data_IF_543476215649
#
_entry.id   IF_543476215649
#
_cell.length_a   1.000
_cell.length_b   1.000
_cell.length_c   1.000
_cell.angle_alpha   90.00
_cell.angle_beta   90.00
_cell.angle_gamma   90.00
#
_symmetry.space_group_name_H-M   'P 1'
#
loop_
_entity.id
_entity.type
_entity.pdbx_description
1 polymer ?
#
# COMPACT_ATOMS: atom_id res chain seq x y z
N UNK A 1 6.30 -8.37 -5.83
CA UNK A 1 4.84 -8.24 -6.25
C UNK A 1 5.45 -7.57 -8.35
N UNK A 2 6.03 -6.53 -7.84
CA UNK A 2 6.23 -6.05 -9.81
C UNK A 2 7.10 -7.11 -10.33
N UNK A 3 7.98 -7.99 -10.11
CA UNK A 3 8.41 -8.92 -11.07
C UNK A 3 7.37 -9.90 -11.05
N UNK A 4 6.54 -10.34 -10.67
CA UNK A 4 5.63 -11.74 -10.57
C UNK A 4 4.68 -10.88 -11.11
N UNK A 5 4.09 -9.87 -10.96
CA UNK A 5 2.66 -9.08 -11.81
C UNK A 5 3.25 -8.19 -12.65
N UNK A 6 3.66 -8.61 -13.88
CA UNK A 6 4.69 -7.60 -14.95
C UNK A 6 3.33 -6.56 -15.67
N UNK A 7 1.98 -7.41 -15.43
CA UNK A 7 0.71 -6.88 -16.02
C UNK A 7 0.15 -5.36 -14.93
N UNK A 8 0.16 -5.24 -14.42
CA UNK A 8 0.20 -4.77 -12.90
C UNK A 8 1.34 -3.25 -12.53
N UNK A 9 0.55 -2.17 -12.37
CA UNK A 9 1.69 -1.07 -11.87
C UNK A 9 1.66 -1.24 -10.20
N UNK A 10 3.00 -0.44 -9.69
CA UNK A 10 3.40 -0.09 -8.46
C UNK A 10 3.68 1.24 -7.95
N UNK A 11 2.87 1.68 -7.45
CA UNK A 11 3.55 3.28 -6.58
C UNK A 11 3.99 2.78 -5.72
N UNK A 12 5.75 2.94 -5.51
CA UNK A 12 6.33 2.65 -3.90
C UNK A 12 6.33 4.01 -3.32
N UNK A 13 5.60 4.27 -2.49
CA UNK A 13 5.69 5.62 -1.78
C UNK A 13 6.38 5.50 -0.81
N UNK A 14 7.54 6.18 -0.05
CA UNK A 14 8.17 6.29 1.13
C UNK A 14 8.27 8.05 1.11
N UNK A 15 8.31 8.30 2.63
CA UNK A 15 8.94 9.71 3.07
C UNK A 15 9.87 10.29 3.23
N UNK A 16 10.69 9.08 3.12
CA UNK A 16 12.38 9.10 3.19
C UNK A 16 12.84 9.51 1.97
N UNK A 17 13.67 10.02 1.65
CA UNK A 17 14.75 10.73 -0.52
C UNK A 17 15.36 9.57 -0.13
N UNK A 18 16.21 9.11 0.93
CA UNK A 18 17.09 7.85 0.76
C UNK A 18 16.88 6.77 0.19
N UNK A 19 15.22 6.38 0.46
CA UNK A 19 14.82 4.77 0.24
C UNK A 19 14.18 5.22 -1.05
N UNK A 20 13.78 6.13 -1.33
CA UNK A 20 13.24 6.41 -2.73
C UNK A 20 14.40 6.55 -4.03
N UNK A 21 15.62 6.74 -3.76
CA UNK A 21 16.47 7.51 -4.68
C UNK A 21 16.99 5.33 -4.53
N UNK A 22 17.01 4.90 -3.56
CA UNK A 22 17.21 3.43 -3.53
C UNK A 22 16.21 2.46 -4.32
N UNK A 23 14.92 2.62 -4.30
CA UNK A 23 14.17 1.91 -4.87
C UNK A 23 14.22 2.85 -6.52
N UNK A 24 14.28 3.58 -7.69
CA UNK A 24 14.89 4.04 -8.37
C UNK A 24 16.44 3.37 -8.74
N UNK A 25 17.40 3.14 -8.06
CA UNK A 25 18.38 2.58 -8.60
C UNK A 25 17.44 0.89 -8.75
N UNK A 26 17.08 -0.01 -7.61
CA UNK A 26 16.39 -0.94 -7.69
C UNK A 26 15.58 -1.35 -9.50
N UNK A 27 14.78 -0.10 -9.60
CA UNK A 27 13.89 0.24 -10.82
C UNK A 27 15.33 0.20 -12.14
N UNK A 28 16.28 0.68 -11.89
CA UNK A 28 16.68 0.71 -13.16
C UNK A 28 17.92 -0.31 -13.12
N UNK A 29 18.71 -0.92 -12.30
CA UNK A 29 19.39 -2.31 -12.59
C UNK A 29 18.10 -3.30 -12.69
N UNK A 30 16.94 -3.41 -12.30
CA UNK A 30 16.03 -4.82 -12.70
C UNK A 30 15.58 -4.37 -14.00
N UNK A 31 15.49 -2.98 -14.25
CA UNK A 31 14.83 -2.83 -15.36
C UNK A 31 13.00 -3.34 -15.64
N UNK A 32 12.43 -2.49 -14.35
CA UNK A 32 11.07 -2.50 -14.00
C UNK A 32 10.82 -1.41 -14.62
N UNK A 33 9.62 -1.85 -15.48
CA UNK A 33 9.16 -0.60 -16.31
C UNK A 33 7.75 -0.34 -16.17
N UNK A 34 6.97 -0.93 -15.04
CA UNK A 34 5.83 -1.39 -13.92
C UNK A 34 5.88 -0.61 -12.59
N UNK A 35 6.94 0.19 -11.85
CA UNK A 35 6.89 0.74 -10.57
C UNK A 35 7.29 1.73 -11.24
N UNK A 36 6.90 3.34 -10.35
CA UNK A 36 6.98 4.08 -9.76
C UNK A 36 7.12 4.66 -8.11
N UNK A 37 8.73 5.05 -8.22
CA UNK A 37 8.90 5.39 -6.92
C UNK A 37 8.54 6.94 -6.63
N UNK A 38 7.66 7.45 -5.52
CA UNK A 38 7.34 8.47 -5.16
C UNK A 38 7.89 8.90 -3.70
N UNK A 39 8.26 9.99 -3.72
CA UNK A 39 8.92 10.74 -2.47
C UNK A 39 7.74 11.61 -1.85
N UNK A 40 7.03 10.82 -0.88
CA UNK A 40 6.22 11.90 -0.21
C UNK A 40 5.38 10.78 0.72
N UNK A 41 4.62 11.78 1.92
CA UNK A 41 3.69 11.60 2.97
C UNK A 41 2.58 10.86 2.45
N UNK A 42 1.64 9.97 3.09
CA UNK A 42 0.63 9.41 2.97
C UNK A 42 -0.55 10.15 2.63
N UNK A 43 -0.17 11.00 3.73
CA UNK A 43 -1.56 12.31 3.78
C UNK A 43 -1.19 13.45 2.42
N UNK A 44 -0.24 13.24 2.21
CA UNK A 44 -0.24 14.41 1.39
C UNK A 44 0.29 13.96 -0.54
N UNK A 45 -0.24 12.84 -0.46
CA UNK A 45 0.03 11.81 -1.61
C UNK A 45 -1.42 12.02 -2.53
N UNK A 46 -1.61 12.52 -4.06
CA UNK A 46 -2.94 12.67 -4.50
C UNK A 46 -3.29 11.41 -4.88
N UNK A 47 -4.56 10.62 -4.84
CA UNK A 47 -4.13 9.71 -5.42
C UNK A 47 -5.39 9.81 -6.69
N UNK A 48 -5.36 10.33 -7.71
CA UNK A 48 -5.22 10.52 -9.12
C UNK A 48 -5.03 9.72 -9.97
N UNK A 49 -5.54 9.01 -10.80
CA UNK A 49 -6.56 8.28 -10.19
C UNK A 49 -6.44 7.32 -9.12
N UNK A 50 -7.53 6.49 -8.51
CA UNK A 50 -7.43 6.23 -7.08
C UNK A 50 -6.65 4.80 -7.37
N UNK A 51 -6.74 3.61 -6.62
CA UNK A 51 -5.69 2.85 -6.59
C UNK A 51 -6.46 1.69 -6.47
N UNK A 52 -6.51 0.40 -6.85
CA UNK A 52 -7.44 -1.05 -6.92
C UNK A 52 -6.85 -1.66 -5.43
N UNK A 53 -5.84 -1.61 -5.13
CA UNK A 53 -4.88 -2.16 -3.94
C UNK A 53 -4.24 -1.02 -3.18
N UNK A 54 -4.18 -1.05 -1.91
CA UNK A 54 -3.35 -0.26 -1.35
C UNK A 54 -2.36 -1.58 -0.17
N UNK A 55 -1.50 -1.86 -0.30
CA UNK A 55 -0.81 -2.46 0.24
C UNK A 55 0.05 -1.97 1.36
N UNK A 56 0.46 -2.26 2.29
CA UNK A 56 1.26 -1.75 3.92
C UNK A 56 1.65 -3.09 4.47
N UNK A 57 3.20 -2.73 5.35
CA UNK A 57 3.30 -3.24 6.70
C UNK A 57 3.80 -2.92 7.28
N UNK A 58 4.02 -1.68 7.29
CA UNK A 58 4.55 -0.05 7.92
C UNK A 58 3.50 -0.02 9.33
N UNK A 59 2.58 -0.23 9.43
CA UNK A 59 1.24 -0.01 10.62
C UNK A 59 1.72 -1.04 11.34
N UNK A 60 1.00 0.06 12.98
CA UNK A 60 0.93 -1.31 14.04
C UNK A 60 -0.17 -2.06 13.83
N UNK A 61 -1.50 -1.26 13.94
CA UNK A 61 -3.14 -1.90 13.51
C UNK A 61 -3.54 -1.17 12.40
N UNK A 62 -4.62 -2.37 12.03
CA UNK A 62 -5.17 -2.21 11.07
C UNK A 62 -6.07 -0.78 10.73
N UNK A 63 -6.30 -0.07 11.87
CA UNK A 63 -6.90 0.90 12.32
C UNK A 63 -6.04 2.08 11.95
N UNK A 64 -4.96 2.46 12.18
CA UNK A 64 -4.03 3.22 11.88
C UNK A 64 -4.10 2.95 10.03
N UNK A 65 -3.76 1.70 9.18
CA UNK A 65 -4.06 1.39 8.15
C UNK A 65 -4.91 2.35 7.19
N UNK A 66 -6.20 1.73 8.08
CA UNK A 66 -7.70 2.42 7.02
C UNK A 66 -7.43 4.03 7.10
N UNK A 67 -6.94 4.45 8.39
CA UNK A 67 -7.36 6.08 8.98
C UNK A 67 -6.18 6.67 8.22
N UNK A 68 -4.59 6.54 7.95
CA UNK A 68 -4.01 6.95 6.61
C UNK A 68 -4.16 7.10 5.47
N UNK A 69 -4.63 5.75 5.08
CA UNK A 69 -4.61 5.41 3.75
C UNK A 69 -6.22 5.43 3.07
N UNK A 70 -7.46 5.85 3.40
CA UNK A 70 -8.59 5.53 3.28
C UNK A 70 -8.50 6.50 2.16
N UNK A 71 -8.11 7.22 1.66
CA UNK A 71 -7.95 8.52 0.44
C UNK A 71 -7.52 7.68 -1.22
N UNK A 72 -6.73 6.57 -0.34
CA UNK A 72 -5.71 6.14 -1.59
C UNK A 72 -6.79 5.11 -2.49
N UNK A 73 -7.59 4.33 -2.12
CA UNK A 73 -8.37 3.31 -2.90
C UNK A 73 -9.35 3.59 -3.64
N UNK A 74 -9.94 3.06 -4.97
CA UNK A 74 -10.86 3.12 -5.10
C UNK A 74 -12.27 2.83 -4.52
N UNK A 75 -13.22 2.95 -5.24
CA UNK A 75 -14.46 2.71 -3.96
C UNK A 75 -14.70 1.05 -3.92
N UNK A 76 -14.16 0.29 -5.32
CA UNK A 76 -14.04 -1.17 -5.02
C UNK A 76 -12.46 -1.55 -4.69
N UNK A 77 -11.68 -0.79 -4.06
CA UNK A 77 -10.50 -0.98 -4.02
C UNK A 77 -10.34 -1.49 -2.88
N UNK A 78 -9.51 -2.36 -2.34
CA UNK A 78 -8.49 -3.36 -1.34
C UNK A 78 -7.55 -2.81 -0.58
N UNK A 79 -7.98 -2.89 1.05
CA UNK A 79 -6.93 -3.10 1.88
C UNK A 79 -6.02 -4.15 2.11
N UNK A 80 -4.38 -4.35 1.86
CA UNK A 80 -3.83 -6.00 1.63
C UNK A 80 -2.45 -5.06 3.08
N UNK A 81 -2.83 -6.12 4.43
CA UNK A 81 -2.16 -5.53 5.65
C UNK A 81 -1.27 -6.85 5.50
N UNK A 82 0.05 -6.46 5.37
CA UNK A 82 1.16 -7.63 5.76
C UNK A 82 1.37 -7.58 7.38
N UNK A 83 0.48 -8.67 7.88
CA UNK A 83 0.91 -8.57 9.16
C UNK A 83 1.52 -10.67 9.71
N UNK A 84 1.69 -10.49 10.44
CA UNK A 84 2.36 -11.65 11.53
C UNK A 84 1.06 -12.51 12.00
N UNK A 85 1.06 -12.89 12.79
CA UNK A 85 -0.40 -13.61 13.98
C UNK A 85 -1.10 -12.50 13.56
N UNK A 86 -2.60 -12.74 13.01
CA UNK A 86 -4.03 -11.91 12.89
C UNK A 86 -4.43 -12.27 14.53
N UNK A 87 -4.05 -10.44 14.92
CA UNK A 87 -5.15 -10.91 16.19
C UNK A 87 -6.62 -10.06 15.62
N UNK A 88 -7.69 -11.40 16.62
CA UNK A 88 -9.18 -11.39 16.42
C UNK A 88 -9.14 -9.65 17.08
N UNK A 89 -8.94 -9.34 17.54
CA UNK A 89 -9.11 -8.09 18.37
C UNK A 89 -8.90 -6.67 17.56
N UNK A 90 -7.95 -7.03 16.72
CA UNK A 90 -7.63 -6.17 15.76
C UNK A 90 -9.03 -5.69 14.42
N UNK A 91 -9.62 -7.24 14.00
CA UNK A 91 -10.01 -7.62 13.13
C UNK A 91 -11.89 -6.96 13.89
N UNK A 92 -11.92 -6.72 15.70
CA UNK A 92 -13.27 -6.01 15.99
C UNK A 92 -13.01 -4.45 15.86
N UNK A 93 -12.02 -3.93 15.56
CA UNK A 93 -11.66 -2.95 16.06
C UNK A 93 -11.74 -2.23 14.74
N UNK A 94 -11.87 -2.78 13.71
CA UNK A 94 -11.98 -1.51 11.79
C UNK A 94 -12.90 -0.97 12.33
N UNK A 95 -12.67 0.35 11.92
CA UNK A 95 -13.74 0.89 11.54
C UNK A 95 -15.28 0.83 10.59
N UNK A 96 -16.22 1.36 10.94
CA UNK A 96 -17.33 1.45 10.44
C UNK A 96 -17.23 1.58 8.73
N UNK A 97 -17.68 0.57 7.54
CA UNK A 97 -17.71 0.96 6.44
C UNK A 97 -16.10 0.06 5.75
N UNK A 98 -15.53 -0.78 6.39
CA UNK A 98 -14.78 -1.53 6.48
C UNK A 98 -14.57 -3.37 6.71
N UNK A 99 -15.06 -3.99 6.14
CA UNK A 99 -14.87 -5.52 6.59
C UNK A 99 -13.75 -6.04 6.02
N UNK A 100 -13.32 -6.97 6.90
CA UNK A 100 -12.58 -8.27 6.45
C UNK A 100 -12.76 -9.17 5.20
N UNK A 101 -12.23 -9.36 4.52
CA UNK A 101 -12.53 -10.46 3.23
C UNK A 101 -11.11 -11.61 4.14
N UNK A 102 -11.84 -12.87 4.17
CA UNK A 102 -10.90 -13.82 4.36
C UNK A 102 -10.40 -13.79 3.03
N UNK A 103 -9.36 -14.27 2.24
CA UNK A 103 -8.65 -14.57 0.67
C UNK A 103 -9.06 -16.08 0.52
N UNK A 104 -10.02 -16.70 0.09
CA UNK A 104 -10.35 -18.18 -0.44
C UNK A 104 -9.49 -18.27 -1.33
#
# INVERSE_FOLDING_TARGET
MAIVCPESHFTLLDSLGKRVRFLRQVQHELKLDNVTPVQSRVEAFPAEPPFDGVISRAFASLNDMVSWCHHLPAANGHFYALKGLAQKEEMESLPEGYEHCRGD
#
